data_IF_272996562674
#
_entry.id   IF_272996562674
#
_cell.length_a   1.000
_cell.length_b   1.000
_cell.length_c   1.000
_cell.angle_alpha   90.00
_cell.angle_beta   90.00
_cell.angle_gamma   90.00
#
_symmetry.space_group_name_H-M   'P 1'
#
loop_
_entity.id
_entity.type
_entity.pdbx_description
1 polymer ?
#
# COMPACT_ATOMS: atom_id res chain seq x y z
N UNK A 1 -0.30 -9.65 11.63
CA UNK A 1 -0.01 -8.94 10.45
C UNK A 1 1.67 -9.53 10.45
N UNK A 2 2.15 -9.43 8.85
CA UNK A 2 3.32 -10.17 8.22
C UNK A 2 3.88 -9.11 8.25
N UNK A 3 5.25 -9.33 8.26
CA UNK A 3 6.38 -8.28 7.75
C UNK A 3 6.26 -7.74 6.45
N UNK A 4 5.61 -8.25 5.49
CA UNK A 4 5.05 -8.17 4.30
C UNK A 4 4.51 -6.61 4.46
N UNK A 5 3.07 -6.78 5.13
CA UNK A 5 2.15 -6.24 4.93
C UNK A 5 2.99 -4.88 5.33
N UNK A 6 3.96 -4.85 6.94
CA UNK A 6 4.36 -3.53 7.57
C UNK A 6 5.75 -2.63 5.74
N UNK A 7 6.41 -3.83 5.36
CA UNK A 7 6.91 -2.77 3.97
C UNK A 7 6.49 -2.36 3.37
N UNK A 8 4.98 -2.56 2.58
CA UNK A 8 4.15 -2.66 2.00
C UNK A 8 3.33 -0.97 2.17
N UNK A 9 2.97 -0.93 3.56
CA UNK A 9 2.88 0.26 4.32
C UNK A 9 3.80 1.12 4.06
N UNK A 10 5.16 0.77 4.50
CA UNK A 10 5.98 2.24 4.85
C UNK A 10 6.65 2.38 3.38
N UNK A 11 6.48 1.93 2.17
CA UNK A 11 6.61 2.03 0.63
C UNK A 11 5.92 3.06 0.37
N UNK A 12 4.24 3.09 1.30
CA UNK A 12 3.07 3.57 0.64
C UNK A 12 3.16 4.78 1.36
N UNK A 13 3.65 4.69 2.68
CA UNK A 13 3.85 6.26 3.39
C UNK A 13 4.74 6.65 3.08
N UNK A 14 5.68 6.88 2.76
CA UNK A 14 7.42 7.44 2.02
C UNK A 14 7.02 7.93 0.77
N UNK A 15 6.03 7.22 -0.42
CA UNK A 15 5.75 7.95 -1.80
C UNK A 15 4.39 7.77 -1.82
N UNK A 16 3.09 8.59 -1.17
CA UNK A 16 2.18 9.11 -1.47
C UNK A 16 1.28 8.90 -3.28
N UNK A 17 0.85 8.27 -3.24
CA UNK A 17 0.70 8.02 -5.16
C UNK A 17 1.13 7.43 -5.84
N UNK A 18 2.25 6.54 -5.06
CA UNK A 18 3.01 5.35 -5.70
C UNK A 18 1.86 4.52 -6.52
N UNK A 19 2.60 3.50 -7.82
CA UNK A 19 2.27 3.05 -8.42
C UNK A 19 2.07 1.26 -8.11
N UNK A 20 0.89 0.48 -8.68
CA UNK A 20 1.07 -0.68 -8.31
C UNK A 20 2.52 -1.24 -9.02
N UNK A 21 3.17 -0.89 -9.70
CA UNK A 21 4.34 -1.29 -10.45
C UNK A 21 5.86 -0.56 -9.08
N UNK A 22 5.81 0.32 -8.72
CA UNK A 22 6.80 0.85 -8.08
C UNK A 22 6.70 0.06 -7.01
N UNK A 23 5.39 -0.35 -6.49
CA UNK A 23 5.50 -0.99 -4.77
C UNK A 23 5.80 -2.95 -5.69
N UNK A 24 5.72 -3.24 -6.62
CA UNK A 24 6.36 -4.67 -7.12
C UNK A 24 7.66 -4.36 -7.01
N UNK A 25 8.12 -3.14 -8.08
CA UNK A 25 9.51 -2.67 -7.85
C UNK A 25 10.20 -3.16 -6.09
N UNK A 26 9.86 -1.94 -5.30
CA UNK A 26 10.58 -1.96 -4.14
C UNK A 26 9.95 -3.15 -3.17
N UNK A 27 9.00 -3.59 -3.21
CA UNK A 27 8.59 -5.13 -2.59
C UNK A 27 9.41 -6.33 -3.01
N UNK A 28 9.83 -6.29 -4.85
CA UNK A 28 10.20 -7.14 -5.26
C UNK A 28 9.08 -8.21 -4.89
N UNK A 29 7.80 -8.13 -4.64
CA UNK A 29 6.41 -9.42 -4.70
C UNK A 29 6.26 -9.53 -5.78
N UNK A 30 5.59 -10.19 -6.49
CA UNK A 30 4.89 -11.27 -7.57
C UNK A 30 3.20 -10.73 -7.64
N UNK A 31 3.05 -9.92 -8.70
CA UNK A 31 1.55 -9.39 -9.10
C UNK A 31 0.33 -10.31 -7.80
N UNK A 32 0.45 -11.41 -8.04
CA UNK A 32 -0.45 -12.35 -7.03
C UNK A 32 -1.02 -11.80 -5.62
N UNK A 33 0.54 -12.03 -4.87
CA UNK A 33 0.74 -12.26 -3.65
C UNK A 33 0.44 -10.17 -3.36
N UNK A 34 1.27 -9.24 -4.05
CA UNK A 34 1.28 -8.45 -3.52
C UNK A 34 -0.58 -7.77 -4.03
N UNK A 35 -1.56 -8.32 -4.57
CA UNK A 35 -2.76 -7.80 -4.57
C UNK A 35 -3.38 -8.29 -3.35
N UNK A 36 -2.91 -10.02 -3.13
CA UNK A 36 -3.71 -10.01 -2.32
C UNK A 36 -3.87 -8.78 -1.24
N UNK A 37 -2.30 -9.08 -0.30
CA UNK A 37 -1.40 -8.00 0.50
C UNK A 37 -2.35 -6.54 0.20
N UNK A 38 -2.33 -5.71 -0.66
CA UNK A 38 -2.84 -4.60 -0.98
C UNK A 38 -4.58 -4.46 -0.93
N UNK A 39 -4.97 -5.86 -1.41
CA UNK A 39 -6.53 -6.07 -0.98
C UNK A 39 -7.27 -5.93 0.31
N UNK A 40 -5.82 -6.79 1.15
CA UNK A 40 -6.17 -7.04 2.66
C UNK A 40 -6.15 -5.38 3.47
N UNK A 41 -4.76 -4.67 2.86
CA UNK A 41 -4.66 -2.88 3.87
C UNK A 41 -6.00 -2.48 3.38
N UNK A 42 -6.55 -2.55 1.89
CA UNK A 42 -7.17 -1.78 1.58
C UNK A 42 -9.02 -1.70 2.23
N UNK A 43 -8.88 -3.02 2.26
CA UNK A 43 -10.21 -3.84 3.19
C UNK A 43 -9.98 -3.36 4.48
N UNK A 44 -8.95 -3.28 5.52
CA UNK A 44 -8.75 -3.06 7.07
C UNK A 44 -8.72 -1.29 6.88
N UNK A 45 -9.01 -0.74 5.79
CA UNK A 45 -8.70 1.03 5.83
C UNK A 45 -7.11 1.54 5.82
N UNK A 46 -6.03 0.35 6.51
CA UNK A 46 -4.58 0.80 6.05
C UNK A 46 -3.83 1.65 4.94
N UNK A 47 -4.51 1.62 3.64
CA UNK A 47 -4.38 2.43 2.64
C UNK A 47 -5.38 2.73 1.94
N UNK A 48 -5.42 3.69 1.13
CA UNK A 48 -6.30 4.04 -0.13
C UNK A 48 -6.14 3.99 -1.41
N UNK A 49 -6.60 3.24 -2.06
CA UNK A 49 -6.40 3.07 -3.72
C UNK A 49 -7.56 3.39 -4.23
N UNK A 50 -6.87 4.55 -5.16
CA UNK A 50 -7.39 5.40 -6.35
C UNK A 50 -7.31 4.44 -7.59
N UNK A 51 -8.49 3.90 -7.97
CA UNK A 51 -8.80 3.13 -9.26
C UNK A 51 -8.85 4.43 -10.23
N UNK A 52 -7.95 4.74 -11.11
CA UNK A 52 -8.10 5.66 -12.24
C UNK A 52 -8.59 5.00 -13.78
N UNK A 53 -8.58 5.38 -14.61
CA UNK A 53 -8.63 5.21 -16.28
C UNK A 53 -7.18 4.52 -16.44
N UNK A 54 -6.40 5.18 -16.52
CA UNK A 54 -5.07 4.59 -17.01
C UNK A 54 -4.07 3.97 -15.67
N UNK A 55 -4.47 4.11 -15.06
CA UNK A 55 -3.45 4.01 -13.46
C UNK A 55 -4.02 3.93 -12.06
N UNK A 56 -3.18 2.80 -11.04
CA UNK A 56 -3.94 2.52 -9.98
C UNK A 56 -3.15 3.26 -9.04
N UNK A 57 -3.01 4.33 -7.95
CA UNK A 57 -2.54 4.81 -7.53
C UNK A 57 -2.61 4.43 -6.17
N UNK A 58 -1.69 4.74 -5.28
CA UNK A 58 -2.03 3.80 -3.94
C UNK A 58 -1.40 5.50 -3.03
N UNK A 59 -2.29 5.31 -1.88
CA UNK A 59 -2.14 6.52 -0.80
C UNK A 59 -1.92 6.05 0.44
N UNK A 60 -1.08 6.50 1.49
CA UNK A 60 -1.50 6.29 2.36
C UNK A 60 -2.51 6.39 3.47
N UNK A 61 -3.62 6.20 4.46
CA UNK A 61 -4.32 5.95 5.11
C UNK A 61 -4.26 7.55 5.41
N UNK A 62 -5.37 8.31 5.38
CA UNK A 62 -5.08 9.74 5.50
C UNK A 62 -4.78 10.38 7.33
N UNK A 63 -4.36 9.27 8.27
CA UNK A 63 -4.85 8.89 9.48
C UNK A 63 -3.26 9.45 9.56
N UNK A 64 -2.94 10.11 9.79
CA UNK A 64 -2.31 10.91 11.08
C UNK A 64 -2.17 10.78 12.31
N UNK A 65 -2.31 9.37 12.47
CA UNK A 65 -2.31 8.77 14.35
C UNK A 65 -0.62 8.32 14.30
N UNK A 66 0.16 9.04 14.39
CA UNK A 66 0.82 9.36 15.95
C UNK A 66 0.45 7.62 16.84
N UNK A 67 1.54 7.60 16.62
CA UNK A 67 2.49 6.62 17.82
C UNK A 67 2.40 7.21 19.17
N UNK A 68 1.52 6.98 19.35
CA UNK A 68 1.23 7.42 21.09
C UNK A 68 -0.05 7.15 21.34
N UNK A 69 0.24 5.93 22.46
CA UNK A 69 -0.54 5.97 23.90
C UNK A 69 0.11 4.38 24.40
#
# INVERSE_FOLDING_TARGET
MTERDLQLQSIIEQNPGIQFREIMRSSGLKNGVLSHYLGKLEKSGIIKVIRGPRQTRFFPPKITEDESI
#
